data_IF_989235612248
#
_entry.id   IF_989235612248
#
_cell.length_a   1.000
_cell.length_b   1.000
_cell.length_c   1.000
_cell.angle_alpha   90.00
_cell.angle_beta   90.00
_cell.angle_gamma   90.00
#
_symmetry.space_group_name_H-M   'P 1'
#
loop_
_entity.id
_entity.type
_entity.pdbx_description
1 polymer ?
#
# COMPACT_ATOMS: atom_id res chain seq x y z
N UNK A 1 -23.55 -64.31 6.21
CA UNK A 1 -22.62 -62.86 6.62
C UNK A 1 -22.68 -62.41 5.11
N UNK A 2 -23.50 -60.77 5.31
CA UNK A 2 -23.66 -60.18 4.08
C UNK A 2 -22.36 -59.14 4.19
N UNK A 3 -22.23 -59.02 3.16
CA UNK A 3 -20.98 -58.37 2.69
C UNK A 3 -21.70 -56.55 2.84
N UNK A 4 -20.54 -56.31 3.46
CA UNK A 4 -20.72 -54.43 3.90
C UNK A 4 -20.09 -53.81 2.65
N UNK A 5 -21.12 -53.54 1.26
CA UNK A 5 -20.46 -52.82 0.35
C UNK A 5 -20.37 -51.55 0.89
N UNK A 6 -19.04 -50.70 0.66
CA UNK A 6 -18.40 -49.50 0.84
C UNK A 6 -19.00 -48.20 0.21
N UNK A 7 -20.23 -48.21 0.34
CA UNK A 7 -21.19 -46.64 -0.05
C UNK A 7 -20.04 -45.15 -0.70
N UNK A 8 -18.69 -45.64 -0.98
CA UNK A 8 -17.88 -44.66 -1.43
C UNK A 8 -18.53 -43.93 -2.75
N UNK A 9 -19.54 -42.80 -2.48
CA UNK A 9 -19.98 -42.18 -3.75
C UNK A 9 -19.13 -42.05 -4.57
N UNK A 10 -19.03 -42.32 -5.78
CA UNK A 10 -17.83 -41.57 -6.56
C UNK A 10 -18.36 -40.60 -7.24
N UNK A 11 -17.70 -39.34 -6.71
CA UNK A 11 -18.29 -37.81 -7.64
C UNK A 11 -18.11 -38.05 -9.27
N UNK A 12 -18.96 -37.31 -9.80
CA UNK A 12 -19.57 -37.45 -11.04
C UNK A 12 -18.61 -36.36 -11.69
N UNK A 13 -18.18 -36.38 -13.05
CA UNK A 13 -16.40 -35.91 -13.56
C UNK A 13 -17.70 -34.33 -13.85
N UNK A 14 -18.81 -33.93 -13.65
CA UNK A 14 -19.34 -32.52 -13.25
C UNK A 14 -19.12 -31.85 -12.09
N UNK A 15 -19.37 -32.43 -11.25
CA UNK A 15 -18.95 -32.10 -9.92
C UNK A 15 -17.40 -31.86 -9.25
N UNK A 16 -16.85 -33.22 -9.88
CA UNK A 16 -15.48 -32.69 -10.04
C UNK A 16 -14.89 -31.53 -10.18
N UNK A 17 -15.24 -31.29 -11.69
CA UNK A 17 -15.18 -29.92 -12.67
C UNK A 17 -15.76 -29.33 -12.03
N UNK A 18 -16.57 -28.64 -11.56
CA UNK A 18 -17.36 -27.88 -10.64
C UNK A 18 -16.36 -27.05 -9.44
N UNK A 19 -16.07 -28.36 -8.57
CA UNK A 19 -14.84 -28.01 -7.41
C UNK A 19 -13.66 -27.61 -7.97
N UNK A 20 -13.01 -28.13 -9.23
CA UNK A 20 -11.62 -27.69 -9.43
C UNK A 20 -12.50 -26.40 -10.01
N UNK A 21 -13.40 -25.62 -10.45
CA UNK A 21 -13.44 -24.17 -10.89
C UNK A 21 -13.57 -23.35 -9.70
N UNK A 22 -14.61 -23.39 -9.05
CA UNK A 22 -14.48 -23.21 -7.66
C UNK A 22 -12.90 -23.22 -6.80
N UNK A 23 -11.87 -24.10 -7.06
CA UNK A 23 -10.73 -24.00 -6.23
C UNK A 23 -10.11 -22.70 -7.01
N UNK A 24 -9.89 -22.60 -7.99
CA UNK A 24 -9.33 -21.69 -9.30
C UNK A 24 -9.50 -20.37 -8.55
N UNK A 25 -11.25 -20.46 -8.67
CA UNK A 25 -11.55 -18.61 -8.08
C UNK A 25 -11.52 -18.06 -6.46
N UNK A 26 -11.12 -19.23 -5.89
CA UNK A 26 -10.69 -19.20 -4.41
C UNK A 26 -9.09 -18.50 -4.41
N UNK A 27 -8.58 -19.47 -4.92
CA UNK A 27 -7.00 -18.91 -5.33
C UNK A 27 -6.77 -17.63 -5.55
N UNK A 28 -7.43 -17.23 -6.82
CA UNK A 28 -7.77 -15.86 -7.34
C UNK A 28 -8.23 -14.88 -6.35
N UNK A 29 -9.07 -15.16 -5.18
CA UNK A 29 -9.43 -14.09 -4.44
C UNK A 29 -8.95 -13.79 -3.30
N UNK A 30 -8.02 -15.36 -2.98
CA UNK A 30 -7.05 -15.30 -2.07
C UNK A 30 -6.00 -14.70 -2.41
N UNK A 31 -5.23 -14.83 -3.65
CA UNK A 31 -3.87 -14.14 -3.98
C UNK A 31 -4.73 -12.35 -4.40
N UNK A 32 -5.75 -12.03 -4.76
CA UNK A 32 -6.19 -10.50 -4.97
C UNK A 32 -6.40 -10.16 -3.68
N UNK A 33 -6.64 -10.83 -2.50
CA UNK A 33 -6.67 -10.21 -1.36
C UNK A 33 -4.98 -9.91 -0.54
N UNK A 34 -4.41 -10.69 -0.73
CA UNK A 34 -2.91 -10.78 -0.14
C UNK A 34 -2.18 -9.97 -0.87
N UNK A 35 -2.57 -9.39 -2.49
CA UNK A 35 -1.79 -8.44 -2.96
C UNK A 35 -2.29 -7.16 -2.79
N UNK A 36 -3.60 -6.60 -2.31
CA UNK A 36 -4.10 -5.50 -1.66
C UNK A 36 -3.37 -5.50 -0.42
N UNK A 37 -3.22 -6.31 0.59
CA UNK A 37 -3.07 -5.66 1.79
C UNK A 37 -1.45 -5.87 1.84
N UNK A 38 -0.36 -6.33 0.99
CA UNK A 38 0.79 -5.85 0.74
C UNK A 38 0.84 -4.86 0.24
N UNK A 39 0.18 -4.48 -1.09
CA UNK A 39 0.02 -2.70 -1.38
C UNK A 39 -0.15 -2.24 -0.37
N UNK A 40 -1.07 -2.23 0.55
CA UNK A 40 -1.83 -1.18 1.51
C UNK A 40 -0.73 -0.87 2.83
N UNK A 41 -0.08 -1.81 3.27
CA UNK A 41 0.96 -2.08 4.05
C UNK A 41 2.41 -0.83 3.35
N UNK A 42 2.78 -1.36 2.12
CA UNK A 42 3.58 -0.49 1.48
C UNK A 42 3.22 1.12 1.57
N UNK A 43 1.86 1.27 1.26
CA UNK A 43 1.17 2.75 1.09
C UNK A 43 0.90 3.19 2.88
N UNK A 44 0.81 2.54 3.46
CA UNK A 44 1.49 2.90 4.67
C UNK A 44 2.61 3.40 5.25
N UNK A 45 3.83 2.76 5.00
CA UNK A 45 4.96 3.13 4.98
C UNK A 45 5.28 4.39 4.36
N UNK A 46 5.27 4.52 3.18
CA UNK A 46 5.25 5.30 2.95
C UNK A 46 4.45 6.89 3.10
N UNK A 47 3.62 6.70 3.73
CA UNK A 47 2.27 7.57 4.38
C UNK A 47 3.21 8.97 4.69
N UNK A 48 4.00 8.45 5.51
CA UNK A 48 4.56 10.08 5.61
C UNK A 48 5.38 11.06 4.67
N UNK A 49 5.14 10.50 3.39
CA UNK A 49 5.55 11.85 2.37
C UNK A 49 4.47 12.51 1.39
N UNK A 50 3.19 11.76 2.30
CA UNK A 50 2.11 12.73 1.98
C UNK A 50 2.29 14.60 2.43
N UNK A 51 1.90 15.00 1.14
CA UNK A 51 2.18 16.78 1.38
C UNK A 51 1.52 17.52 3.07
N UNK A 52 0.72 16.55 3.28
CA UNK A 52 0.29 16.91 4.95
C UNK A 52 1.41 17.07 6.01
N UNK A 53 1.89 15.61 5.76
CA UNK A 53 2.94 14.84 7.20
C UNK A 53 4.61 15.98 6.19
N UNK A 54 4.40 16.30 5.29
CA UNK A 54 6.00 16.82 4.81
C UNK A 54 5.45 18.41 5.70
N UNK A 55 4.06 18.55 5.61
CA UNK A 55 4.23 20.17 6.20
C UNK A 55 4.27 20.40 7.27
N UNK A 56 3.34 19.61 8.10
CA UNK A 56 3.02 19.69 10.21
C UNK A 56 4.08 19.22 10.31
N UNK A 57 4.59 17.61 9.90
CA UNK A 57 5.44 16.69 11.09
C UNK A 57 6.87 17.34 11.30
N UNK A 58 7.71 17.56 12.24
CA UNK A 58 8.78 17.59 12.44
C UNK A 58 9.44 17.09 11.64
N UNK A 59 10.95 17.98 11.44
CA UNK A 59 12.04 17.64 10.44
C UNK A 59 12.88 16.43 11.29
N UNK A 60 12.81 16.03 12.18
CA UNK A 60 13.89 15.10 12.67
C UNK A 60 13.25 13.67 13.32
N UNK A 61 11.75 13.88 12.92
CA UNK A 61 10.38 13.10 13.17
C UNK A 61 10.56 12.30 11.82
N UNK A 62 10.17 12.95 10.71
CA UNK A 62 10.79 12.74 9.32
C UNK A 62 11.79 11.77 9.24
N UNK A 63 12.80 12.52 9.27
CA UNK A 63 13.94 11.56 9.58
C UNK A 63 13.95 10.65 10.07
N UNK A 64 13.84 10.13 10.95
CA UNK A 64 13.12 8.76 11.82
C UNK A 64 12.41 8.02 10.61
N UNK A 65 11.82 8.59 10.44
CA UNK A 65 10.35 7.75 9.44
C UNK A 65 11.40 7.38 8.16
N UNK A 66 12.05 8.07 7.71
CA UNK A 66 12.81 7.98 6.43
C UNK A 66 14.16 6.88 6.81
N UNK A 67 14.53 7.37 8.06
CA UNK A 67 15.82 5.76 8.41
C UNK A 67 14.91 4.61 8.20
N UNK A 68 13.86 4.48 9.39
CA UNK A 68 13.28 3.59 9.49
C UNK A 68 12.52 2.83 7.99
N UNK A 69 12.18 3.33 7.15
CA UNK A 69 11.88 3.05 5.75
C UNK A 69 13.06 2.83 4.93
N UNK A 70 14.67 3.57 4.91
CA UNK A 70 15.64 3.29 4.34
C UNK A 70 16.22 1.52 5.16
N UNK A 71 15.72 1.35 5.99
CA UNK A 71 16.51 -0.15 6.53
C UNK A 71 15.29 -0.97 6.46
N UNK A 72 14.17 -0.93 6.20
CA UNK A 72 12.95 -1.48 5.75
C UNK A 72 12.99 -2.38 4.31
N UNK A 73 13.43 -1.44 3.48
CA UNK A 73 13.92 -1.14 2.06
C UNK A 73 14.98 -0.87 1.53
N UNK A 74 16.10 -1.44 2.38
CA UNK A 74 17.44 -1.45 1.65
C UNK A 74 17.76 -1.93 0.88
N UNK A 75 17.04 -2.87 0.00
CA UNK A 75 17.73 -2.89 -1.27
C UNK A 75 17.36 -2.04 -2.30
N UNK A 76 16.01 -0.90 -2.15
CA UNK A 76 15.28 -0.08 -2.63
C UNK A 76 15.62 1.20 -2.72
N UNK A 77 16.04 1.12 -1.78
CA UNK A 77 15.94 2.75 -1.16
C UNK A 77 17.36 2.98 -0.44
N UNK A 78 17.91 3.96 -1.23
CA UNK A 78 19.78 4.47 -0.55
C UNK A 78 19.04 5.41 0.65
N UNK A 79 20.20 5.25 1.74
CA UNK A 79 20.20 5.75 3.11
C UNK A 79 20.05 7.85 2.88
N UNK A 80 20.54 8.17 1.72
CA UNK A 80 20.14 9.95 1.18
C UNK A 80 19.10 10.28 1.55
N UNK A 81 18.19 9.21 1.33
CA UNK A 81 16.40 9.99 1.53
C UNK A 81 16.54 10.20 2.72
N UNK A 82 17.47 10.42 3.92
CA UNK A 82 17.24 11.02 5.31
C UNK A 82 17.51 11.73 5.34
N UNK A 83 18.28 12.73 4.09
CA UNK A 83 19.26 14.02 4.01
C UNK A 83 17.78 14.51 2.44
N UNK A 84 17.42 14.16 2.10
CA UNK A 84 16.86 14.48 0.65
C UNK A 84 14.73 15.08 1.29
N UNK A 85 14.87 14.46 2.69
CA UNK A 85 13.23 14.69 2.99
C UNK A 85 13.14 15.53 3.35
N UNK A 86 14.05 16.44 4.53
CA UNK A 86 14.52 17.81 5.13
C UNK A 86 14.02 18.58 3.44
N UNK A 87 14.77 18.76 2.70
CA UNK A 87 14.66 19.19 1.63
C UNK A 87 12.95 19.56 0.65
N UNK A 88 12.63 17.89 0.67
CA UNK A 88 11.19 18.03 0.91
C UNK A 88 10.13 18.38 1.45
N UNK A 89 10.55 18.22 2.85
CA UNK A 89 9.50 19.39 3.75
C UNK A 89 9.64 20.97 2.71
N UNK A 90 10.85 21.49 2.93
CA UNK A 90 11.22 22.93 2.45
C UNK A 90 10.35 23.16 1.67
N UNK A 91 10.62 22.46 0.38
CA UNK A 91 10.11 22.80 -0.82
C UNK A 91 8.20 22.70 -0.98
N UNK A 92 7.85 21.45 -0.03
CA UNK A 92 6.04 21.44 0.20
C UNK A 92 5.98 22.58 0.87
N UNK A 93 6.56 23.55 2.43
CA UNK A 93 6.41 24.75 2.52
C UNK A 93 6.19 25.75 1.81
N UNK A 94 7.27 25.88 0.74
CA UNK A 94 7.52 27.07 -0.14
C UNK A 94 6.12 26.95 -1.33
N UNK A 95 6.05 25.97 -1.66
CA UNK A 95 5.00 25.56 -2.71
C UNK A 95 3.65 25.77 -2.08
N UNK A 96 3.49 25.32 -1.16
CA UNK A 96 2.05 25.77 -0.43
C UNK A 96 1.66 27.08 -0.13
N UNK A 97 2.84 27.91 0.37
CA UNK A 97 2.98 29.13 0.43
C UNK A 97 2.33 29.65 -0.76
N UNK A 98 3.38 29.42 -1.93
CA UNK A 98 3.34 30.14 -3.31
C UNK A 98 1.71 30.14 -3.61
N UNK A 99 1.07 28.67 -3.66
CA UNK A 99 -0.01 28.02 -3.89
C UNK A 99 -1.62 29.31 -3.07
N UNK A 100 -1.22 29.34 -1.61
CA UNK A 100 -2.30 30.04 -0.91
C UNK A 100 -2.24 32.29 -1.38
N UNK A 101 -0.53 32.37 -1.62
CA UNK A 101 -0.60 33.28 -2.56
C UNK A 101 -1.03 33.94 -3.88
N UNK A 102 -1.07 32.45 -4.42
CA UNK A 102 -2.20 32.68 -5.95
C UNK A 102 -3.30 32.90 -5.79
N UNK A 103 -4.26 31.76 -5.16
CA UNK A 103 -5.53 31.45 -5.32
C UNK A 103 -6.11 32.91 -4.37
N UNK A 104 -5.35 33.48 -3.02
CA UNK A 104 -5.68 34.94 -3.06
C UNK A 104 -5.75 36.40 -3.78
N UNK A 105 -4.88 36.15 -4.43
CA UNK A 105 -4.88 37.09 -5.78
C UNK A 105 -5.69 37.03 -6.78
N UNK A 106 -6.45 35.92 -7.32
CA UNK A 106 -7.08 35.82 -7.86
C UNK A 106 -8.79 36.12 -7.37
N UNK A 107 -9.00 35.68 -6.11
CA UNK A 107 -10.02 36.41 -5.26
C UNK A 107 -10.03 37.88 -5.00
N UNK A 108 -8.96 38.27 -5.20
CA UNK A 108 -9.09 39.80 -4.93
C UNK A 108 -9.49 40.45 -6.43
N UNK A 109 -9.76 40.12 -7.59
CA UNK A 109 -9.25 40.33 -8.69
C UNK A 109 -11.04 40.24 -9.44
N UNK A 110 -11.93 39.77 -8.36
CA UNK A 110 -13.55 39.60 -8.63
C UNK A 110 -13.98 40.32 -7.76
#
# INVERSE_FOLDING_TARGET
MSGENSSGEDISADQFLTLEYYKVLDNMMAQMKWRFEQLSNIADDFQFLSAHSLYVTPVEKLKKYAADLAIKYNEDIDQEIINEIEFFKYQVKANFTRLKRNCFKYFKRN
#
